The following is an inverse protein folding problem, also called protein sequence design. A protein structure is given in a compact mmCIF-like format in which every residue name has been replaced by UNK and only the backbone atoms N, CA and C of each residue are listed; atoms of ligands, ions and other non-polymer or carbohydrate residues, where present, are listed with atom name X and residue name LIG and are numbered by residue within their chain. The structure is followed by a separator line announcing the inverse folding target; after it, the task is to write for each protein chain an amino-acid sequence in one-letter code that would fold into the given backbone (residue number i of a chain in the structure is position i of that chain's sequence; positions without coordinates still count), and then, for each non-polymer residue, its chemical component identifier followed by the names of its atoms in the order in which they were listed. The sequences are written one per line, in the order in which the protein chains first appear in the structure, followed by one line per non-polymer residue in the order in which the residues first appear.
data_IF_531969298394
#
_entry.id   IF_531969298394
#
_cell.length_a   1.000
_cell.length_b   1.000
_cell.length_c   1.000
_cell.angle_alpha   90.00
_cell.angle_beta   90.00
_cell.angle_gamma   90.00
#
_symmetry.space_group_name_H-M   'P 1'
#
loop_
_entity.id
_entity.type
_entity.pdbx_description
1 polymer ?
#
# COMPACT_ATOMS: atom_id res chain seq x y z
N UNK A 1 30.06 -8.23 12.16
CA UNK A 1 29.24 -8.07 11.05
C UNK A 1 27.62 -7.47 11.82
N UNK A 2 27.39 -5.97 11.54
CA UNK A 2 26.08 -5.64 12.27
C UNK A 2 25.51 -5.38 11.24
N UNK A 3 24.23 -5.98 10.65
CA UNK A 3 23.30 -5.67 9.71
C UNK A 3 22.67 -4.36 9.97
N UNK A 4 22.76 -3.46 9.29
CA UNK A 4 22.56 -2.10 9.02
C UNK A 4 21.04 -2.21 9.13
N UNK A 5 20.47 -1.25 10.20
CA UNK A 5 18.70 -1.40 10.23
C UNK A 5 18.35 -1.39 9.02
N UNK A 6 17.21 -1.94 8.50
CA UNK A 6 16.40 -1.73 7.10
C UNK A 6 15.59 -0.99 7.30
N UNK A 7 15.71 0.50 7.66
CA UNK A 7 15.39 1.57 7.52
C UNK A 7 13.86 1.42 6.40
N UNK A 8 13.14 1.08 6.67
CA UNK A 8 11.81 1.16 5.83
C UNK A 8 11.42 2.81 5.64
N UNK A 9 11.95 3.73 4.76
CA UNK A 9 11.04 4.42 4.46
C UNK A 9 9.79 4.36 3.60
N UNK A 10 9.22 4.31 4.89
CA UNK A 10 7.36 4.38 4.92
C UNK A 10 6.59 5.20 3.98
N UNK A 11 6.97 4.70 2.28
CA UNK A 11 6.13 5.43 1.31
C UNK A 11 4.68 5.97 0.85
N UNK A 12 4.21 4.50 1.87
CA UNK A 12 2.64 4.32 1.79
C UNK A 12 2.50 5.35 2.76
N UNK A 13 0.63 4.82 2.97
CA UNK A 13 -0.25 5.71 4.11
C UNK A 13 -1.29 5.00 4.83
N UNK A 14 -2.31 5.78 5.63
CA UNK A 14 -3.21 4.89 6.01
C UNK A 14 -4.18 5.24 6.32
N UNK A 15 -5.42 5.33 6.47
CA UNK A 15 -6.58 5.48 6.36
C UNK A 15 -7.66 4.29 7.53
N UNK A 16 -8.30 5.50 8.21
CA UNK A 16 -9.20 4.86 9.39
C UNK A 16 -10.36 4.96 8.74
N UNK A 17 -11.00 3.52 9.15
CA UNK A 17 -12.46 3.45 8.50
C UNK A 17 -13.33 3.27 10.06
N UNK A 18 -14.46 3.98 10.22
CA UNK A 18 -15.35 4.45 11.56
C UNK A 18 -16.55 2.92 11.67
N UNK A 19 -16.55 2.68 10.25
CA UNK A 19 -17.75 1.62 10.03
C UNK A 19 -17.15 0.28 10.63
N UNK A 20 -15.48 0.11 10.33
CA UNK A 20 -15.02 -1.53 10.21
C UNK A 20 -14.18 -1.53 11.76
N UNK A 21 -13.66 -0.09 12.11
CA UNK A 21 -12.73 -0.52 13.18
C UNK A 21 -11.58 -0.52 12.95
N UNK A 22 -11.04 -0.62 11.67
CA UNK A 22 -9.96 -0.79 11.23
C UNK A 22 -9.22 0.05 10.25
N UNK A 23 -7.75 -0.04 10.59
CA UNK A 23 -6.69 1.11 9.90
C UNK A 23 -6.00 0.22 8.91
N UNK A 24 -6.59 0.46 7.47
CA UNK A 24 -5.71 0.36 6.61
C UNK A 24 -4.86 0.72 6.21
N UNK A 25 -3.20 0.24 6.09
CA UNK A 25 -2.08 0.84 6.13
C UNK A 25 -1.63 0.09 4.49
N UNK A 26 -0.73 0.86 3.42
CA UNK A 26 -0.15 0.68 2.34
C UNK A 26 1.02 0.80 2.77
N UNK A 27 1.91 0.22 2.93
CA UNK A 27 3.86 0.01 2.92
C UNK A 27 4.44 -0.50 1.47
N UNK A 28 5.54 -0.25 1.06
CA UNK A 28 7.02 -0.90 0.07
C UNK A 28 7.34 -2.10 1.09
N UNK A 29 7.81 -3.61 0.78
CA UNK A 29 7.88 -4.43 1.38
C UNK A 29 9.81 -4.66 1.42
N UNK A 30 10.41 -3.62 -0.19
CA UNK A 30 11.88 -4.03 0.26
C UNK A 30 11.92 -2.97 -1.51
N UNK A 31 12.46 -1.64 -1.23
CA UNK A 31 12.90 -0.51 -1.89
C UNK A 31 14.72 -1.16 -2.74
N UNK A 32 14.37 -1.42 -4.42
CA UNK A 32 15.31 -1.78 -5.00
C UNK A 32 16.58 -0.09 -4.29
N UNK A 33 17.66 -0.02 -4.19
CA UNK A 33 18.44 0.86 -4.20
C UNK A 33 18.82 1.78 -5.32
N UNK A 34 18.05 1.41 -6.42
CA UNK A 34 18.29 2.06 -7.67
C UNK A 34 17.57 3.43 -7.83
N UNK A 35 18.15 4.30 -7.44
CA UNK A 35 17.68 5.57 -7.49
C UNK A 35 17.16 6.44 -9.12
N UNK A 36 16.57 6.87 -9.50
CA UNK A 36 15.78 7.47 -10.55
C UNK A 36 15.31 6.22 -11.69
N UNK A 37 15.21 4.94 -11.36
CA UNK A 37 14.66 4.15 -11.64
C UNK A 37 12.81 4.06 -11.51
N UNK A 38 11.59 2.95 -12.00
CA UNK A 38 10.63 2.77 -10.77
C UNK A 38 11.57 1.71 -9.60
N UNK A 39 11.11 2.27 -9.02
CA UNK A 39 11.12 1.58 -7.79
C UNK A 39 10.55 0.27 -7.54
N UNK A 40 11.82 -0.47 -8.36
CA UNK A 40 10.31 -1.87 -8.84
C UNK A 40 10.25 -3.13 -7.65
N UNK A 41 9.94 -2.63 -6.74
CA UNK A 41 9.98 -3.34 -5.53
C UNK A 41 8.06 -4.10 -5.19
N UNK A 42 7.83 -4.63 -4.27
CA UNK A 42 6.59 -5.07 -3.76
C UNK A 42 6.19 -4.40 -2.90
N UNK A 43 4.79 -4.16 -2.75
CA UNK A 43 3.77 -3.05 -2.05
C UNK A 43 3.08 -4.18 -1.20
N UNK A 44 2.33 -3.59 -0.13
CA UNK A 44 1.21 -4.28 0.64
C UNK A 44 0.63 -3.59 1.18
N UNK A 45 -0.75 -4.13 1.58
CA UNK A 45 -1.72 -3.47 2.06
C UNK A 45 -2.20 -4.61 3.36
N UNK A 46 -2.30 -3.80 4.54
CA UNK A 46 -2.40 -4.26 5.52
C UNK A 46 -4.05 -4.45 6.75
N UNK A 47 -4.67 -4.88 7.05
CA UNK A 47 -5.81 -4.32 7.84
C UNK A 47 -5.20 -4.66 9.41
N UNK A 48 -5.59 -3.72 10.40
CA UNK A 48 -5.08 -3.86 12.00
C UNK A 48 -6.26 -3.22 12.13
N UNK A 49 -7.00 -3.74 13.40
CA UNK A 49 -7.95 -3.71 14.48
C UNK A 49 -7.33 -1.55 15.16
N UNK A 50 -7.95 -0.90 14.89
CA UNK A 50 -7.76 0.03 15.53
C UNK A 50 -7.33 0.40 17.01
N UNK A 51 -8.36 -0.56 17.52
CA UNK A 51 -8.07 -0.76 19.52
C UNK A 51 -6.66 -1.08 20.16
N UNK A 52 -6.32 -2.49 19.10
CA UNK A 52 -5.49 -3.27 19.65
C UNK A 52 -4.17 -3.11 18.86
N UNK A 53 -4.38 -2.67 17.64
CA UNK A 53 -3.17 -2.35 16.74
C UNK A 53 -3.04 -4.38 16.11
N UNK A 54 -4.03 -5.47 16.59
CA UNK A 54 -3.57 -6.34 16.14
C UNK A 54 -4.05 -6.37 14.33
N UNK A 55 -2.61 -7.11 13.78
CA UNK A 55 -3.04 -7.47 12.56
C UNK A 55 -4.56 -8.45 11.96
N UNK A 56 -5.42 -8.13 11.11
CA UNK A 56 -6.28 -8.74 11.15
C UNK A 56 -6.12 -9.56 9.82
N UNK A 57 -5.72 -8.78 8.60
CA UNK A 57 -4.84 -9.57 7.13
C UNK A 57 -4.58 -8.81 6.80
N UNK A 58 -3.58 -9.15 5.71
CA UNK A 58 -2.35 -8.67 4.70
C UNK A 58 -2.41 -9.26 3.81
N UNK A 59 -2.13 -8.43 2.09
CA UNK A 59 -2.45 -8.56 0.62
C UNK A 59 -0.99 -8.30 0.51
N UNK A 60 -0.35 -9.11 -0.17
CA UNK A 60 1.02 -8.53 -0.75
C UNK A 60 0.62 -8.35 -2.40
N UNK A 61 1.38 -7.11 -2.45
CA UNK A 61 1.20 -6.87 -4.01
C UNK A 61 2.02 -7.08 -5.16
N UNK A 62 2.34 -7.05 -6.20
CA UNK A 62 3.20 -7.28 -7.08
C UNK A 62 3.95 -5.63 -7.40
N UNK A 63 3.69 -4.95 -7.09
CA UNK A 63 3.50 -3.36 -7.60
C UNK A 63 3.97 -2.65 -6.21
N UNK A 64 4.47 -1.86 -5.90
CA UNK A 64 4.60 -0.83 -4.75
C UNK A 64 3.51 -0.72 -4.36
N UNK A 65 3.13 -0.16 -2.89
CA UNK A 65 2.01 0.65 -2.87
C UNK A 65 2.32 2.25 -1.79
N UNK A 66 2.87 2.92 -2.95
CA UNK A 66 3.41 4.05 -2.62
C UNK A 66 2.51 5.09 -2.12
N UNK A 67 0.70 4.93 -2.41
CA UNK A 67 -0.29 6.03 -1.93
C UNK A 67 -0.83 5.51 -0.77
N UNK A 68 -1.49 6.61 -0.15
CA UNK A 68 -2.72 6.07 0.46
C UNK A 68 -3.99 5.91 -0.06
N UNK A 69 -4.08 4.45 0.75
CA UNK A 69 -5.22 3.85 0.31
C UNK A 69 -7.06 4.68 0.85
N UNK A 70 -7.45 4.62 -0.72
CA UNK A 70 -8.77 5.22 0.03
C UNK A 70 -10.33 3.93 0.18
N UNK A 71 -10.98 4.63 1.33
CA UNK A 71 -12.07 3.42 1.28
C UNK A 71 -13.18 4.15 1.40
N UNK A 72 -14.28 3.33 0.71
CA UNK A 72 -15.66 3.42 0.07
C UNK A 72 -16.37 2.37 0.17
N UNK A 73 -18.08 2.95 0.03
CA UNK A 73 -18.86 1.34 0.64
C UNK A 73 -19.45 1.83 -0.56
N UNK A 74 -18.68 1.01 -1.58
CA UNK A 74 -18.83 1.01 -2.84
C UNK A 74 -19.29 -0.53 -3.36
N UNK A 75 -18.76 -1.58 -3.06
CA UNK A 75 -18.82 -2.85 -3.25
C UNK A 75 -20.10 -3.83 -3.30
N UNK A 76 -19.82 -4.76 -3.28
CA UNK A 76 -21.19 -5.51 -3.72
C UNK A 76 -22.21 -5.57 -2.02
N UNK A 77 -23.66 -5.38 -2.28
CA UNK A 77 -23.81 -5.35 -0.72
C UNK A 77 -23.54 -4.09 0.19
N UNK A 78 -23.19 -3.23 -0.63
CA UNK A 78 -22.84 -1.71 0.59
C UNK A 78 -21.92 -2.30 1.41
N UNK A 79 -20.64 -3.18 1.02
CA UNK A 79 -19.27 -3.49 1.68
C UNK A 79 -18.04 -2.69 1.22
N UNK A 80 -17.17 -2.43 1.97
CA UNK A 80 -16.37 -1.82 2.10
C UNK A 80 -15.69 -2.34 0.66
N UNK A 81 -14.87 -1.56 -0.01
CA UNK A 81 -13.81 -1.42 -0.81
C UNK A 81 -12.27 -1.27 -0.38
N UNK A 82 -11.40 -1.18 -0.36
CA UNK A 82 -10.33 -0.70 -0.36
C UNK A 82 -9.59 -0.33 -1.29
N UNK A 83 -9.36 0.68 -1.57
CA UNK A 83 -8.67 1.26 -2.92
C UNK A 83 -7.19 1.44 -2.86
N UNK A 84 -6.38 0.51 -3.39
CA UNK A 84 -4.72 0.83 -3.15
C UNK A 84 -4.35 1.17 -4.68
N UNK A 85 -3.78 2.45 -4.46
CA UNK A 85 -3.08 3.02 -5.81
C UNK A 85 -1.79 1.94 -5.67
N UNK A 86 -1.34 1.64 -6.72
CA UNK A 86 0.03 0.61 -6.92
C UNK A 86 0.85 1.20 -8.10
N UNK A 87 1.90 1.01 -7.70
CA UNK A 87 3.20 1.15 -9.38
C UNK A 87 4.08 2.35 -8.84
N UNK A 88 4.80 2.43 -9.49
CA UNK A 88 6.11 3.08 -9.09
C UNK A 88 6.02 4.14 -8.45
N UNK A 89 6.71 4.64 -7.49
CA UNK A 89 7.13 6.06 -7.24
C UNK A 89 8.43 6.66 -7.46
N UNK A 90 8.37 7.32 -8.54
CA UNK A 90 9.49 7.99 -9.15
C UNK A 90 10.73 9.10 -8.80
N UNK A 91 10.07 9.42 -7.94
CA UNK A 91 10.37 10.59 -6.91
C UNK A 91 10.46 11.53 -7.57
N UNK A 92 11.63 12.79 -6.97
CA UNK A 92 11.03 14.20 -7.52
C UNK A 92 12.13 14.44 -8.95
N UNK A 93 12.43 13.66 -9.48
CA UNK A 93 13.53 13.69 -10.53
C UNK A 93 13.75 12.61 -11.76
N UNK A 94 12.45 11.85 -11.90
CA UNK A 94 12.11 11.35 -12.81
C UNK A 94 10.91 11.64 -13.64
N UNK A 95 11.02 11.12 -15.31
CA UNK A 95 10.03 11.35 -15.91
C UNK A 95 9.12 10.68 -15.97
N UNK A 96 7.95 10.85 -15.76
CA UNK A 96 6.81 9.02 -15.90
C UNK A 96 6.96 8.02 -16.58
N UNK A 97 7.71 7.19 -16.77
CA UNK A 97 7.49 6.43 -17.74
C UNK A 97 6.60 5.65 -18.67
N UNK A 98 4.99 6.08 -18.07
CA UNK A 98 4.14 6.06 -19.45
C UNK A 98 3.53 4.30 -18.01
N UNK A 99 3.81 4.69 -16.91
CA UNK A 99 3.33 3.44 -16.21
C UNK A 99 1.61 3.24 -15.98
N UNK A 100 1.08 2.14 -17.06
CA UNK A 100 0.02 1.89 -16.16
C UNK A 100 -0.50 0.96 -15.92
N UNK A 101 -1.70 0.91 -15.05
CA UNK A 101 -1.38 -0.50 -14.32
C UNK A 101 -3.00 -0.49 -14.25
N UNK A 102 -3.96 -1.78 -14.39
CA UNK A 102 -4.79 -1.83 -14.22
C UNK A 102 -5.20 -1.92 -12.71
N UNK A 103 -6.76 -1.32 -12.03
CA UNK A 103 -6.98 -1.24 -10.93
C UNK A 103 -7.44 -3.32 -10.73
N UNK A 104 -6.77 -3.46 -9.63
CA UNK A 104 -7.50 -4.98 -9.54
C UNK A 104 -8.22 -5.08 -8.01
N UNK A 105 -9.33 -5.74 -7.53
CA UNK A 105 -9.45 -5.61 -6.47
C UNK A 105 -8.80 -7.00 -5.52
N UNK A 106 -8.64 -6.75 -4.62
CA UNK A 106 -7.79 -7.59 -3.65
C UNK A 106 -8.32 -8.26 -2.61
N UNK A 107 -9.09 -7.64 -1.99
CA UNK A 107 -10.38 -8.15 -0.92
C UNK A 107 -11.47 -6.92 -1.25
N UNK A 108 -12.47 -8.45 -0.33
CA UNK A 108 -14.23 -7.52 0.13
C UNK A 108 -14.08 -7.44 1.43
N UNK A 109 -14.44 -6.17 2.00
CA UNK A 109 -14.72 -6.37 3.11
C UNK A 109 -16.22 -6.14 3.59
#
# INVERSE_FOLDING_TARGET
WMSKPSGQVSTGGAVLSRATGLVYSTANKRGKRDWNKPFGGNGCVRAFDFKSGELRWSVDLDLEANALPAVAPVGPEGRLIVIVPAGANPGTHANPTGDFFPAKVLALD
#
